data_IF_186435011686
#
_entry.id   IF_186435011686
#
_cell.length_a   1.000
_cell.length_b   1.000
_cell.length_c   1.000
_cell.angle_alpha   90.00
_cell.angle_beta   90.00
_cell.angle_gamma   90.00
#
_symmetry.space_group_name_H-M   'P 1'
#
loop_
_entity.id
_entity.type
_entity.pdbx_description
1 polymer ?
#
# COMPACT_ATOMS: atom_id res chain seq x y z
N UNK A 1 19.27 -25.79 -13.15
CA UNK A 1 18.31 -24.81 -12.84
C UNK A 1 17.94 -24.72 -11.64
N UNK A 2 18.43 -23.53 -10.75
CA UNK A 2 18.38 -22.93 -8.99
C UNK A 2 16.94 -22.55 -9.33
N UNK A 3 16.20 -23.46 -8.27
CA UNK A 3 14.97 -22.64 -7.74
C UNK A 3 15.18 -22.17 -7.05
N UNK A 4 15.68 -20.63 -6.82
CA UNK A 4 15.78 -19.94 -5.53
C UNK A 4 14.10 -19.67 -4.97
N UNK A 5 14.14 -20.59 -3.24
CA UNK A 5 13.29 -20.65 -2.23
C UNK A 5 13.19 -19.62 -1.52
N UNK A 6 14.25 -18.27 -1.67
CA UNK A 6 14.10 -17.50 -0.70
C UNK A 6 12.81 -16.69 -0.80
N UNK A 7 11.95 -17.15 -1.81
CA UNK A 7 10.06 -16.70 -1.20
C UNK A 7 9.61 -17.99 -0.49
N UNK A 8 9.80 -18.36 0.62
CA UNK A 8 9.13 -18.81 1.56
C UNK A 8 7.64 -18.93 1.55
N UNK A 9 7.20 -20.17 1.29
CA UNK A 9 5.48 -19.98 1.81
C UNK A 9 4.99 -19.42 3.14
N UNK A 10 4.61 -18.26 3.20
CA UNK A 10 4.30 -17.61 4.20
C UNK A 10 2.98 -17.54 4.07
N UNK A 11 2.49 -17.44 5.93
CA UNK A 11 0.80 -17.36 6.39
C UNK A 11 0.25 -16.12 5.59
N UNK A 12 -0.66 -16.16 5.94
CA UNK A 12 -1.52 -14.98 5.04
C UNK A 12 -1.33 -13.67 5.56
N UNK A 13 -0.89 -13.43 6.90
CA UNK A 13 -0.51 -11.93 7.73
C UNK A 13 0.43 -11.92 7.24
N UNK A 14 1.58 -12.82 7.50
CA UNK A 14 3.49 -12.51 6.97
C UNK A 14 3.18 -11.68 5.42
N UNK A 15 2.40 -13.20 5.34
CA UNK A 15 2.75 -12.35 3.21
C UNK A 15 1.63 -10.72 3.49
N UNK A 16 0.98 -10.48 4.25
CA UNK A 16 0.34 -9.03 3.49
C UNK A 16 1.68 -8.23 4.10
N UNK A 17 2.23 -8.53 5.24
CA UNK A 17 3.65 -7.61 5.96
C UNK A 17 4.67 -7.49 4.88
N UNK A 18 5.15 -8.51 3.78
CA UNK A 18 6.15 -9.05 3.00
C UNK A 18 6.23 -8.10 1.79
N UNK A 19 4.37 -7.90 1.24
CA UNK A 19 4.23 -7.54 0.03
C UNK A 19 3.98 -5.72 0.50
N UNK A 20 3.73 -5.74 1.91
CA UNK A 20 3.56 -4.32 1.81
C UNK A 20 5.12 -3.59 2.02
N UNK A 21 6.04 -4.34 2.73
CA UNK A 21 7.34 -3.44 2.43
C UNK A 21 7.91 -3.90 0.89
N UNK A 22 7.48 -4.85 0.50
CA UNK A 22 8.00 -4.24 -1.11
C UNK A 22 7.32 -3.12 -1.80
N UNK A 23 5.99 -2.84 -1.61
CA UNK A 23 5.14 -2.29 -2.18
C UNK A 23 6.28 -0.35 -1.56
N UNK A 24 6.40 -0.77 -0.58
CA UNK A 24 7.66 0.83 0.24
C UNK A 24 8.74 0.63 -0.78
N UNK A 25 9.39 -0.33 -0.87
CA UNK A 25 10.79 -0.12 -1.94
C UNK A 25 10.06 0.14 -3.04
N UNK A 26 9.30 -0.71 -3.67
CA UNK A 26 8.49 -0.07 -4.71
C UNK A 26 8.12 1.28 -5.04
N UNK A 27 7.63 1.76 -4.05
CA UNK A 27 6.99 3.59 -3.81
C UNK A 27 8.41 4.29 -3.90
N UNK A 28 9.58 4.34 -3.89
CA UNK A 28 10.79 4.78 -3.34
C UNK A 28 11.73 4.93 -4.61
N UNK A 29 11.22 4.07 -5.96
CA UNK A 29 11.84 3.55 -7.23
C UNK A 29 10.73 4.35 -8.28
N UNK A 30 9.59 4.00 -8.05
CA UNK A 30 8.60 4.92 -8.85
C UNK A 30 8.11 5.89 -8.88
N UNK A 31 7.73 6.76 -9.95
CA UNK A 31 6.48 7.71 -9.43
C UNK A 31 5.40 7.36 -9.13
N UNK A 32 4.69 8.68 -8.65
CA UNK A 32 2.79 8.34 -8.14
C UNK A 32 2.28 7.91 -8.90
N UNK A 33 2.22 8.54 -10.51
CA UNK A 33 1.42 8.20 -11.28
C UNK A 33 1.08 6.13 -11.85
N UNK A 34 2.73 6.25 -11.97
CA UNK A 34 3.27 4.59 -11.63
C UNK A 34 2.50 3.54 -10.92
N UNK A 35 2.96 4.52 -9.63
CA UNK A 35 2.39 3.57 -8.43
C UNK A 35 0.88 3.69 -8.57
N UNK A 36 -0.12 4.77 -9.06
CA UNK A 36 -1.69 4.49 -9.24
C UNK A 36 -2.01 3.74 -10.11
N UNK A 37 -1.13 3.72 -11.15
CA UNK A 37 -1.66 2.67 -12.31
C UNK A 37 -1.37 1.25 -11.88
N UNK A 38 -0.42 1.14 -10.83
CA UNK A 38 0.09 -0.10 -10.38
C UNK A 38 -1.16 -0.89 -9.21
N UNK A 39 -1.97 0.13 -8.88
CA UNK A 39 -2.97 -0.03 -7.56
C UNK A 39 -4.01 0.12 -8.11
N UNK A 40 -4.03 0.77 -9.57
CA UNK A 40 -5.86 0.74 -10.40
C UNK A 40 -6.47 -0.66 -10.02
N UNK A 41 -6.00 -1.66 -10.49
CA UNK A 41 -6.63 -2.87 -10.56
C UNK A 41 -6.85 -3.18 -9.38
N UNK A 42 -6.28 -2.86 -8.32
CA UNK A 42 -6.49 -3.47 -6.78
C UNK A 42 -7.78 -2.86 -6.31
N UNK A 43 -8.23 -1.96 -6.83
CA UNK A 43 -9.56 -0.95 -6.27
C UNK A 43 -10.67 -2.06 -5.72
N UNK A 44 -10.52 -2.76 -4.81
CA UNK A 44 -11.73 -3.33 -4.12
C UNK A 44 -12.04 -2.60 -2.75
N UNK A 45 -13.20 -3.48 -2.12
CA UNK A 45 -13.96 -3.45 -0.96
C UNK A 45 -13.28 -3.96 -0.01
N UNK A 46 -12.63 -5.12 -0.62
CA UNK A 46 -11.94 -5.61 0.48
C UNK A 46 -10.75 -4.81 0.77
N UNK A 47 -10.79 -4.83 2.16
CA UNK A 47 -9.61 -4.20 3.27
C UNK A 47 -8.40 -5.11 3.83
N UNK A 48 -7.03 -5.63 3.30
CA UNK A 48 -6.33 -6.21 4.09
C UNK A 48 -5.73 -5.89 5.05
N UNK A 49 -5.95 -6.55 6.26
CA UNK A 49 -4.87 -5.87 7.59
C UNK A 49 -3.82 -6.34 7.51
N UNK A 50 -2.67 -5.37 7.63
CA UNK A 50 -1.36 -5.32 7.68
C UNK A 50 -0.78 -4.85 6.06
N UNK A 51 -2.05 -5.03 4.93
CA UNK A 51 -1.28 -4.17 3.68
C UNK A 51 -2.34 -2.58 3.82
N UNK A 52 -3.57 -2.58 3.38
CA UNK A 52 -4.39 -1.73 3.26
C UNK A 52 -4.53 -1.02 4.94
N UNK A 53 -4.56 -1.54 5.99
CA UNK A 53 -4.87 -0.74 7.34
C UNK A 53 -4.04 -1.33 8.34
N UNK A 54 -3.81 -0.77 9.35
CA UNK A 54 -3.49 -1.44 10.57
C UNK A 54 -4.25 -0.93 11.82
N UNK A 55 -3.89 -1.84 12.83
CA UNK A 55 -4.82 -1.09 14.07
C UNK A 55 -3.77 -0.62 14.47
N UNK A 56 -4.19 1.07 15.53
CA UNK A 56 -3.23 0.88 16.26
C UNK A 56 -4.34 1.23 17.44
N UNK A 57 -4.13 1.21 18.90
CA UNK A 57 -4.87 1.67 19.99
C UNK A 57 -6.55 1.94 19.86
N UNK A 58 -6.72 0.77 18.93
CA UNK A 58 -8.65 0.66 18.43
C UNK A 58 -8.76 1.46 17.01
N UNK A 59 -7.65 2.21 16.97
CA UNK A 59 -7.87 3.10 15.52
C UNK A 59 -7.59 2.30 14.07
N UNK A 60 -8.14 2.46 13.02
CA UNK A 60 -7.81 2.08 11.75
C UNK A 60 -7.16 3.29 11.32
N UNK A 61 -5.85 2.84 10.79
CA UNK A 61 -5.08 3.83 10.31
C UNK A 61 -4.72 2.64 8.73
N UNK A 62 -5.12 3.55 7.41
CA UNK A 62 -4.79 3.42 6.70
C UNK A 62 -3.44 3.31 6.15
N UNK A 63 -2.99 2.63 4.96
CA UNK A 63 -1.50 2.70 5.12
C UNK A 63 -1.42 3.44 3.32
N UNK A 64 0.02 4.00 2.97
CA UNK A 64 -0.15 4.91 1.61
C UNK A 64 -1.01 3.92 0.58
N UNK A 65 -0.58 2.33 0.40
CA UNK A 65 -1.20 1.80 -0.50
C UNK A 65 -2.48 1.57 -0.49
N UNK A 66 -3.17 1.76 0.55
CA UNK A 66 -4.90 2.05 0.37
C UNK A 66 -5.26 3.25 -0.31
N UNK A 67 -4.62 4.62 -0.22
CA UNK A 67 -4.81 5.95 -0.55
C UNK A 67 -4.15 5.95 -2.58
N UNK A 68 -3.12 5.08 -2.73
CA UNK A 68 -2.88 4.50 -4.37
C UNK A 68 -3.65 3.59 -4.97
N UNK A 69 -4.41 2.57 -4.81
CA UNK A 69 -5.79 1.74 -4.63
C UNK A 69 -7.22 3.15 -5.35
N UNK A 70 -7.14 3.56 -4.09
CA UNK A 70 -8.23 5.18 -4.09
C UNK A 70 -7.73 5.72 -5.58
N UNK A 71 -6.65 5.99 -5.69
CA UNK A 71 -6.42 7.09 -7.29
C UNK A 71 -6.16 8.40 -6.88
N UNK A 72 -7.01 8.90 -5.93
CA UNK A 72 -7.27 10.28 -5.63
C UNK A 72 -6.76 10.71 -4.03
N UNK A 73 -6.40 12.10 -4.20
CA UNK A 73 -6.15 12.33 -2.92
C UNK A 73 -7.56 12.87 -2.52
N UNK A 74 -7.55 12.89 -0.99
CA UNK A 74 -9.14 13.33 0.02
C UNK A 74 -9.17 14.47 0.59
N UNK A 75 -7.75 15.11 0.48
CA UNK A 75 -8.28 16.71 1.22
C UNK A 75 -7.86 16.49 2.62
N UNK A 76 -8.01 15.61 3.19
CA UNK A 76 -7.90 15.50 4.46
C UNK A 76 -6.17 15.35 5.72
N UNK A 77 -5.43 15.46 4.75
CA UNK A 77 -4.26 15.96 5.30
C UNK A 77 -3.41 14.55 5.70
N UNK A 78 -3.64 13.29 5.53
CA UNK A 78 -3.39 11.91 6.03
C UNK A 78 -1.57 11.99 6.01
N UNK A 79 -1.41 11.03 7.21
CA UNK A 79 -0.13 11.59 7.40
C UNK A 79 0.94 10.32 6.71
N UNK A 80 -0.25 9.47 5.95
CA UNK A 80 0.72 9.00 5.07
C UNK A 80 -0.05 8.80 3.69
N UNK A 81 -0.48 10.00 3.26
CA UNK A 81 -0.90 10.35 1.99
C UNK A 81 0.44 10.44 1.01
N UNK A 82 0.52 9.49 -0.18
CA UNK A 82 1.32 9.29 -1.46
C UNK A 82 1.04 10.91 -2.18
N UNK A 83 0.55 11.58 -1.73
CA UNK A 83 -0.12 12.78 -2.92
C UNK A 83 0.53 14.01 -2.20
N UNK A 84 1.13 14.46 -3.34
CA UNK A 84 1.57 15.90 -3.32
C UNK A 84 0.76 16.69 -3.12
N UNK A 85 1.15 17.91 -1.79
CA UNK A 85 0.77 18.89 -1.26
C UNK A 85 -0.46 19.70 -2.28
N UNK A 86 0.49 19.84 -3.46
CA UNK A 86 -0.66 20.61 -4.58
C UNK A 86 -1.74 19.64 -5.09
N UNK A 87 -1.57 18.51 -4.46
CA UNK A 87 -3.27 17.05 -5.05
C UNK A 87 -4.22 17.94 -4.03
N UNK A 88 -3.54 18.62 -2.87
CA UNK A 88 -4.72 18.72 -1.02
C UNK A 88 -5.58 20.22 -1.14
N UNK A 89 -6.20 19.64 -2.73
CA UNK A 89 -7.09 20.81 -2.62
C UNK A 89 -8.66 21.12 -2.10
#
# INVERSE_FOLDING_TARGET
MPLDFSQDCQCPACLAESIAARIEELRSRHSLAEMVRLAAPYRNSELVRGLDYTIEEGLMIFSGWYHLKRGSCCGNGCRHCPYPESDRR
#
